data_IF_266427466136
#
_entry.id   IF_266427466136
#
_cell.length_a   1.000
_cell.length_b   1.000
_cell.length_c   1.000
_cell.angle_alpha   90.00
_cell.angle_beta   90.00
_cell.angle_gamma   90.00
#
_symmetry.space_group_name_H-M   'P 1'
#
loop_
_entity.id
_entity.type
_entity.pdbx_description
1 polymer ?
#
# COMPACT_ATOMS: atom_id res chain seq x y z
N UNK A 1 24.13 5.27 -18.61
CA UNK A 1 23.25 4.49 -17.69
C UNK A 1 23.80 3.05 -17.02
N UNK A 2 25.01 2.67 -17.36
CA UNK A 2 25.83 1.73 -17.36
C UNK A 2 26.83 1.21 -16.03
N UNK A 3 27.11 2.44 -15.78
CA UNK A 3 28.17 2.75 -14.46
C UNK A 3 27.46 3.01 -13.13
N UNK A 4 26.72 3.91 -13.06
CA UNK A 4 25.83 4.01 -12.05
C UNK A 4 25.64 2.98 -11.32
N UNK A 5 24.62 1.76 -12.40
CA UNK A 5 23.79 0.59 -11.92
C UNK A 5 24.39 -0.22 -11.31
N UNK A 6 26.04 -0.58 -11.78
CA UNK A 6 26.79 -1.21 -11.11
C UNK A 6 27.16 -0.85 -9.83
N UNK A 7 27.35 -0.13 -9.68
CA UNK A 7 28.12 0.95 -8.12
C UNK A 7 26.99 0.52 -7.12
N UNK A 8 25.56 0.65 -7.50
CA UNK A 8 24.44 0.62 -6.59
C UNK A 8 24.10 -0.88 -6.08
N UNK A 9 24.24 -1.95 -7.49
CA UNK A 9 24.51 -3.28 -7.30
C UNK A 9 25.19 -3.85 -6.20
N UNK A 10 26.49 -3.42 -6.23
CA UNK A 10 27.24 -3.75 -5.58
C UNK A 10 27.47 -3.02 -3.67
N UNK A 11 26.68 -1.81 -3.73
CA UNK A 11 26.83 -1.47 -2.54
C UNK A 11 25.19 -2.02 -1.45
N UNK A 12 24.27 -2.40 -2.59
CA UNK A 12 22.65 -3.09 -2.23
C UNK A 12 23.49 -4.61 -1.61
N UNK A 13 24.51 -5.19 -2.47
CA UNK A 13 25.27 -6.49 -1.68
C UNK A 13 25.72 -6.69 -1.01
N UNK A 14 26.43 -5.39 -0.55
CA UNK A 14 27.67 -5.29 1.01
C UNK A 14 26.10 -5.32 2.19
N UNK A 15 25.15 -4.08 2.00
CA UNK A 15 24.57 -4.29 2.75
C UNK A 15 23.82 -5.31 3.20
N UNK A 16 23.61 -6.04 1.91
CA UNK A 16 22.25 -7.53 2.56
C UNK A 16 22.88 -8.59 3.03
N UNK A 17 24.35 -8.57 2.81
CA UNK A 17 25.19 -9.79 3.54
C UNK A 17 25.83 -9.17 4.98
N UNK A 18 25.78 -7.48 5.28
CA UNK A 18 26.34 -7.34 6.57
C UNK A 18 24.99 -7.14 7.41
N UNK A 19 24.17 -6.38 6.38
CA UNK A 19 22.96 -5.77 7.71
C UNK A 19 21.88 -6.83 7.90
N UNK A 20 21.50 -7.30 6.55
CA UNK A 20 20.46 -8.66 6.60
C UNK A 20 20.33 -9.72 6.11
N UNK A 21 21.62 -10.49 6.51
CA UNK A 21 21.61 -11.75 6.41
C UNK A 21 20.77 -12.58 7.13
N UNK A 22 20.44 -12.37 8.15
CA UNK A 22 19.57 -13.31 9.11
C UNK A 22 17.78 -13.21 8.68
N UNK A 23 17.66 -12.17 8.19
CA UNK A 23 16.00 -11.82 7.14
C UNK A 23 16.04 -12.56 6.06
N UNK A 24 17.27 -12.60 5.30
CA UNK A 24 17.41 -13.10 4.33
C UNK A 24 16.98 -14.95 4.38
N UNK A 25 18.13 -15.44 5.74
CA UNK A 25 18.03 -16.84 5.92
C UNK A 25 15.96 -16.87 5.68
N UNK A 26 15.91 -16.05 6.62
CA UNK A 26 14.30 -16.13 6.88
C UNK A 26 13.38 -16.14 5.70
N UNK A 27 13.75 -16.16 4.58
CA UNK A 27 12.78 -15.36 3.54
C UNK A 27 13.09 -16.79 3.00
N UNK A 28 14.38 -17.03 2.92
CA UNK A 28 14.35 -18.59 1.89
C UNK A 28 13.80 -19.72 2.81
N UNK A 29 13.72 -19.78 4.23
CA UNK A 29 13.14 -20.78 4.71
C UNK A 29 11.36 -20.49 4.57
N UNK A 30 10.72 -20.04 3.81
CA UNK A 30 9.31 -19.43 3.80
C UNK A 30 9.16 -19.77 2.67
N UNK A 31 10.24 -20.42 2.00
CA UNK A 31 9.74 -20.60 0.40
C UNK A 31 8.62 -20.10 -0.45
N UNK A 32 8.52 -19.09 -0.27
CA UNK A 32 7.43 -17.90 -0.84
C UNK A 32 7.71 -17.44 -2.27
N UNK A 33 7.00 -18.19 -3.37
CA UNK A 33 7.54 -17.36 -4.52
C UNK A 33 7.78 -15.71 -4.72
N UNK A 34 6.84 -14.89 -3.57
CA UNK A 34 6.85 -13.62 -3.47
C UNK A 34 7.44 -13.15 -2.25
N UNK A 35 9.15 -12.87 -2.40
CA UNK A 35 9.16 -12.75 -0.70
C UNK A 35 9.83 -11.37 -0.72
N UNK A 36 9.33 -10.27 0.63
CA UNK A 36 9.60 -9.07 0.90
C UNK A 36 10.40 -8.93 1.79
N UNK A 37 11.52 -8.14 1.72
CA UNK A 37 12.35 -7.55 2.99
C UNK A 37 11.84 -6.12 3.20
N UNK A 38 11.75 -5.79 4.17
CA UNK A 38 11.53 -4.42 5.19
C UNK A 38 12.53 -3.67 5.10
N UNK A 39 12.88 -2.66 5.10
CA UNK A 39 13.75 -1.65 5.39
C UNK A 39 13.83 -0.44 6.07
N UNK A 40 14.31 -0.14 6.86
CA UNK A 40 14.17 1.17 7.52
C UNK A 40 15.22 1.92 6.58
N UNK A 41 14.59 3.33 6.81
CA UNK A 41 15.66 4.12 6.12
C UNK A 41 17.18 4.46 6.75
N UNK A 42 16.40 4.72 8.30
CA UNK A 42 17.62 4.45 9.06
C UNK A 42 18.47 3.21 9.72
N UNK A 43 18.17 2.42 8.97
CA UNK A 43 19.06 1.15 8.89
C UNK A 43 19.98 1.71 7.54
N UNK A 44 19.29 2.16 6.07
CA UNK A 44 20.36 2.08 4.95
C UNK A 44 21.58 3.29 5.59
N UNK A 45 20.52 4.88 6.38
CA UNK A 45 21.46 5.84 6.47
C UNK A 45 22.64 5.34 7.37
N UNK A 46 22.47 4.52 8.21
CA UNK A 46 23.43 3.58 9.28
C UNK A 46 24.71 3.52 8.91
N UNK A 47 24.52 2.42 7.43
CA UNK A 47 25.45 1.69 6.87
C UNK A 47 25.88 2.64 5.90
N UNK A 48 25.34 3.31 5.18
CA UNK A 48 25.75 4.31 3.72
C UNK A 48 25.08 5.98 3.92
N UNK A 49 25.35 6.91 4.30
CA UNK A 49 24.37 7.98 4.55
C UNK A 49 24.30 8.69 3.00
N UNK A 50 25.56 8.29 2.23
CA UNK A 50 25.09 8.89 0.79
C UNK A 50 24.60 8.59 -0.16
N UNK A 51 24.49 7.01 0.06
CA UNK A 51 23.76 6.02 -1.04
C UNK A 51 22.26 6.13 -0.08
N UNK A 52 21.84 6.42 0.93
CA UNK A 52 20.20 6.60 1.48
C UNK A 52 19.92 8.28 0.98
N UNK A 53 20.94 9.27 0.77
CA UNK A 53 20.22 10.19 0.17
C UNK A 53 20.07 9.74 -1.46
N UNK A 54 20.52 9.00 -2.15
CA UNK A 54 20.12 8.98 -3.36
C UNK A 54 19.17 8.22 -3.25
N UNK A 55 18.42 6.99 -3.02
CA UNK A 55 18.01 6.68 -3.01
C UNK A 55 16.66 7.36 -2.96
N UNK A 56 16.81 8.49 -1.85
CA UNK A 56 15.69 9.59 -2.00
C UNK A 56 15.44 10.25 -3.50
N UNK A 57 16.81 10.61 -4.00
CA UNK A 57 16.24 11.38 -5.30
C UNK A 57 16.29 10.72 -6.32
N UNK A 58 17.20 9.22 -6.29
CA UNK A 58 16.67 8.80 -7.65
C UNK A 58 15.74 7.49 -7.41
N UNK A 59 14.95 7.10 -6.75
CA UNK A 59 14.75 5.32 -5.62
C UNK A 59 14.50 4.63 -7.05
N UNK A 60 13.84 5.06 -8.27
CA UNK A 60 13.14 3.56 -8.84
C UNK A 60 14.41 2.74 -9.44
N UNK A 61 15.37 3.55 -10.33
CA UNK A 61 16.59 2.32 -10.23
C UNK A 61 17.40 1.92 -9.50
N UNK A 62 17.72 2.77 -8.36
CA UNK A 62 17.69 1.75 -7.02
C UNK A 62 17.29 1.23 -6.45
N UNK A 63 16.23 0.91 -6.52
CA UNK A 63 15.43 -0.03 -5.66
C UNK A 63 14.86 -1.44 -6.79
N UNK A 64 15.25 -0.93 -8.10
CA UNK A 64 15.01 -2.08 -8.84
C UNK A 64 16.48 -3.01 -8.61
N UNK A 65 17.74 -2.34 -9.14
CA UNK A 65 18.81 -2.52 -8.67
C UNK A 65 18.78 -3.62 -7.55
N UNK A 66 18.12 -3.10 -6.09
CA UNK A 66 17.92 -3.87 -5.15
C UNK A 66 17.31 -4.58 -5.18
N UNK A 67 16.24 -5.05 -5.79
CA UNK A 67 15.31 -5.91 -5.88
C UNK A 67 16.16 -7.19 -6.87
N UNK A 68 17.08 -6.45 -7.58
CA UNK A 68 17.20 -8.10 -8.97
C UNK A 68 18.81 -8.36 -7.69
N UNK A 69 19.04 -7.61 -7.32
CA UNK A 69 20.77 -8.26 -6.45
C UNK A 69 20.11 -8.94 -5.32
N UNK A 70 18.95 -8.70 -4.69
CA UNK A 70 18.50 -9.73 -3.48
C UNK A 70 18.38 -11.08 -4.04
N UNK A 71 17.34 -11.12 -5.52
CA UNK A 71 16.87 -11.75 -6.02
C UNK A 71 18.22 -12.83 -6.75
N UNK A 72 19.06 -12.58 -7.02
CA UNK A 72 20.15 -12.59 -7.55
C UNK A 72 20.86 -13.74 -6.04
N UNK A 73 21.06 -13.05 -5.04
CA UNK A 73 21.64 -13.54 -3.48
C UNK A 73 20.39 -15.14 -3.19
N UNK A 74 19.01 -14.71 -3.55
CA UNK A 74 18.49 -15.90 -3.00
C UNK A 74 18.45 -16.97 -4.28
N UNK A 75 18.62 -16.75 -5.19
CA UNK A 75 19.06 -17.88 -6.35
C UNK A 75 20.43 -18.41 -5.81
N UNK A 76 21.34 -17.72 -5.98
CA UNK A 76 23.09 -18.33 -5.24
C UNK A 76 22.56 -19.58 -4.26
N UNK A 77 21.84 -19.18 -3.02
CA UNK A 77 21.69 -19.78 -2.11
C UNK A 77 20.25 -20.89 -1.81
N UNK A 78 19.94 -20.64 -3.33
CA UNK A 78 19.18 -22.33 -3.60
C UNK A 78 18.28 -21.95 -3.61
N UNK A 79 17.70 -20.47 -3.66
CA UNK A 79 15.94 -20.03 -3.92
C UNK A 79 15.93 -20.40 -5.41
N UNK A 80 15.64 -21.38 -5.68
CA UNK A 80 14.89 -20.82 -7.21
C UNK A 80 13.31 -20.54 -7.18
N UNK A 81 13.52 -19.40 -8.62
CA UNK A 81 12.23 -19.00 -8.73
C UNK A 81 11.57 -18.02 -7.90
N UNK A 82 12.43 -17.10 -6.52
CA UNK A 82 11.85 -16.70 -5.71
C UNK A 82 12.03 -14.95 -6.27
N UNK A 83 10.97 -14.52 -6.29
CA UNK A 83 11.05 -12.75 -6.82
C UNK A 83 10.82 -12.06 -5.48
N UNK A 84 12.20 -11.37 -4.62
CA UNK A 84 12.22 -10.51 -3.83
C UNK A 84 11.48 -8.93 -4.63
N UNK A 85 11.13 -8.30 -3.22
CA UNK A 85 10.42 -7.03 -3.22
C UNK A 85 10.91 -6.19 -1.76
N UNK A 86 11.93 -5.51 -2.17
CA UNK A 86 11.74 -4.56 -1.01
C UNK A 86 11.05 -3.53 -0.66
N UNK A 87 10.83 -2.95 0.45
CA UNK A 87 10.02 -1.80 1.20
C UNK A 87 10.79 -1.30 1.72
N UNK A 88 11.16 -0.04 1.21
CA UNK A 88 11.66 0.64 2.58
C UNK A 88 10.63 1.94 3.13
N UNK A 89 10.64 1.60 4.49
CA UNK A 89 10.05 2.62 5.64
C UNK A 89 10.75 3.40 6.43
N UNK A 90 9.66 4.00 7.13
CA UNK A 90 10.50 5.12 8.12
C UNK A 90 11.42 6.38 7.68
N UNK A 91 10.95 6.59 6.32
CA UNK A 91 11.28 7.81 5.92
C UNK A 91 11.81 8.96 6.71
N UNK A 92 12.69 10.14 6.22
CA UNK A 92 13.23 11.08 7.37
C UNK A 92 12.19 12.19 7.48
N UNK A 93 11.90 12.81 8.41
CA UNK A 93 10.77 13.93 8.27
C UNK A 93 11.02 15.07 7.13
N UNK A 94 12.20 15.32 6.65
CA UNK A 94 12.55 16.29 5.55
C UNK A 94 12.03 15.95 4.26
N UNK A 95 11.23 14.27 3.94
CA UNK A 95 11.09 13.86 2.87
C UNK A 95 9.46 13.93 3.17
N UNK A 96 8.99 14.34 4.05
CA UNK A 96 7.39 13.72 4.37
C UNK A 96 6.97 15.44 3.70
N UNK A 97 6.04 15.32 3.27
CA UNK A 97 4.91 16.71 2.71
C UNK A 97 3.70 16.23 2.57
N UNK A 98 2.77 17.63 2.63
CA UNK A 98 1.44 17.08 2.31
C UNK A 98 1.20 17.07 0.69
N UNK A 99 0.22 16.31 0.33
CA UNK A 99 -0.23 16.02 -1.19
C UNK A 99 -0.30 17.42 -2.21
N UNK A 100 -0.87 18.57 -1.15
CA UNK A 100 -0.99 19.78 -1.87
C UNK A 100 0.41 20.79 -2.66
N UNK A 101 1.58 20.30 -1.92
CA UNK A 101 2.52 20.68 -1.66
C UNK A 101 3.92 20.05 -2.41
N UNK A 102 3.64 18.27 -2.96
CA UNK A 102 4.12 18.07 -3.94
C UNK A 102 3.94 18.04 -5.21
N UNK A 103 5.33 18.53 -5.84
CA UNK A 103 4.97 19.53 -7.08
C UNK A 103 5.91 18.77 -7.86
N UNK A 104 6.18 19.61 -8.95
CA UNK A 104 7.43 18.74 -9.97
C UNK A 104 8.94 19.00 -9.63
N UNK A 105 8.86 19.23 -8.34
CA UNK A 105 10.50 19.22 -8.12
C UNK A 105 10.72 17.90 -6.80
N UNK A 106 9.48 17.27 -6.52
CA UNK A 106 8.94 15.84 -6.16
C UNK A 106 9.31 14.29 -7.57
N UNK A 107 9.08 15.02 -8.48
CA UNK A 107 8.71 13.84 -9.42
C UNK A 107 9.58 12.91 -9.71
N UNK A 108 9.56 11.74 -9.63
CA UNK A 108 10.57 10.67 -9.32
C UNK A 108 11.39 10.72 -8.30
N UNK A 109 11.01 11.25 -6.86
CA UNK A 109 11.77 11.75 -5.70
C UNK A 109 10.78 10.50 -4.66
N UNK A 110 11.67 9.99 -4.00
CA UNK A 110 10.80 9.53 -2.85
C UNK A 110 10.13 10.50 -1.66
N UNK A 111 8.91 10.12 -1.56
CA UNK A 111 7.95 11.36 -0.20
C UNK A 111 7.44 10.75 0.67
N UNK A 112 7.25 11.03 1.65
CA UNK A 112 6.53 10.52 2.51
C UNK A 112 5.12 11.18 2.73
N UNK A 113 4.01 11.02 2.91
CA UNK A 113 2.46 11.58 3.66
C UNK A 113 1.57 10.98 3.55
N UNK A 114 0.81 12.12 5.05
CA UNK A 114 0.52 11.13 5.67
C UNK A 114 -0.75 11.61 5.60
N UNK A 115 -1.97 10.06 4.65
CA UNK A 115 -3.29 10.44 4.04
C UNK A 115 -4.56 9.37 4.62
N UNK A 116 -5.63 9.60 4.49
CA UNK A 116 -6.85 9.08 4.77
C UNK A 116 -7.10 8.10 2.75
N UNK A 117 -7.17 6.76 3.03
CA UNK A 117 -7.86 6.06 1.89
C UNK A 117 -9.01 6.16 2.15
N UNK A 118 -9.59 6.80 0.77
CA UNK A 118 -11.40 7.28 0.51
C UNK A 118 -11.62 5.62 -0.35
N UNK A 119 -11.57 5.43 -1.33
CA UNK A 119 -11.60 4.21 -2.20
C UNK A 119 -10.73 3.86 -2.73
N UNK A 120 -11.01 2.46 -2.67
CA UNK A 120 -10.37 1.70 -3.70
C UNK A 120 -10.75 0.94 -4.83
N UNK A 121 -9.51 0.53 -5.68
CA UNK A 121 -10.66 -0.27 -7.17
C UNK A 121 -10.51 -1.44 -6.84
N UNK A 122 -11.35 -1.91 -8.33
CA UNK A 122 -10.49 -3.44 -7.96
C UNK A 122 -9.06 -3.97 -8.34
N UNK A 123 -8.82 -5.64 -8.37
CA UNK A 123 -7.42 -5.33 -8.27
C UNK A 123 -7.36 -6.10 -9.11
N UNK A 124 -6.65 -5.79 -10.42
CA UNK A 124 -6.19 -6.15 -12.22
C UNK A 124 -4.97 -6.08 -12.13
N UNK A 125 -4.93 -8.06 -12.58
CA UNK A 125 -3.31 -7.54 -13.17
C UNK A 125 -2.88 -6.85 -14.18
N UNK A 126 -1.71 -6.33 -13.97
CA UNK A 126 -0.48 -5.65 -14.84
C UNK A 126 0.98 -6.31 -15.26
N UNK A 127 1.29 -6.10 -16.37
CA UNK A 127 2.07 -6.68 -16.84
C UNK A 127 3.42 -5.96 -16.63
N UNK A 128 3.87 -6.19 -15.88
CA UNK A 128 5.27 -5.74 -15.19
C UNK A 128 6.86 -5.61 -15.98
N UNK A 129 6.93 -6.86 -16.78
CA UNK A 129 7.48 -7.44 -17.66
C UNK A 129 6.90 -7.96 -18.41
N UNK A 130 7.61 -7.58 -19.87
CA UNK A 130 6.34 -7.86 -21.11
C UNK A 130 7.64 -8.70 -21.54
N UNK A 131 7.23 -10.12 -22.42
CA UNK A 131 8.10 -10.81 -23.28
C UNK A 131 7.67 -10.39 -24.85
N UNK A 132 8.55 -9.82 -25.49
CA UNK A 132 8.13 -9.38 -26.90
C UNK A 132 9.21 -10.89 -27.88
N UNK A 133 8.57 -11.03 -28.76
CA UNK A 133 8.96 -11.58 -29.63
C UNK A 133 9.14 -11.18 -31.18
N UNK A 134 10.83 -10.92 -31.67
CA UNK A 134 10.98 -10.53 -32.89
C UNK A 134 9.65 -11.30 -34.16
N UNK A 135 8.83 -10.70 -34.72
CA UNK A 135 7.94 -11.55 -36.30
C UNK A 135 9.58 -12.06 -37.39
N UNK A 136 10.34 -11.56 -37.15
CA UNK A 136 11.64 -11.49 -37.99
C UNK A 136 12.46 -12.88 -37.92
N UNK A 137 13.01 -12.54 -36.56
CA UNK A 137 14.19 -13.65 -36.11
C UNK A 137 13.41 -14.34 -35.26
N UNK A 138 12.72 -14.75 -34.48
CA UNK A 138 12.07 -14.99 -33.61
C UNK A 138 12.73 -14.85 -32.11
N UNK A 139 13.65 -13.93 -32.23
CA UNK A 139 14.07 -13.56 -30.68
C UNK A 139 13.23 -13.03 -29.68
N UNK A 140 13.27 -13.57 -28.66
CA UNK A 140 12.66 -12.44 -27.20
C UNK A 140 13.30 -11.79 -26.51
N UNK A 141 12.52 -10.74 -26.66
CA UNK A 141 13.11 -9.36 -25.51
C UNK A 141 12.43 -8.87 -24.35
N UNK A 142 12.79 -8.78 -23.44
CA UNK A 142 11.78 -8.59 -22.48
C UNK A 142 12.36 -6.92 -22.20
N UNK A 143 11.24 -6.76 -21.58
CA UNK A 143 10.76 -5.03 -21.41
C UNK A 143 10.23 -4.73 -19.84
N UNK A 144 10.51 -3.77 -19.08
CA UNK A 144 10.02 -3.73 -17.74
C UNK A 144 8.66 -2.27 -18.56
N UNK A 145 7.77 -2.17 -18.10
CA UNK A 145 6.74 -1.67 -18.03
C UNK A 145 6.62 -0.29 -17.07
N UNK A 146 7.26 0.57 -17.55
CA UNK A 146 7.10 1.74 -16.22
C UNK A 146 6.09 2.46 -16.49
N UNK A 147 5.12 2.81 -17.60
CA UNK A 147 4.38 3.36 -17.91
C UNK A 147 2.74 2.43 -17.27
N UNK A 148 1.63 2.48 -16.57
CA UNK A 148 0.94 1.92 -16.31
C UNK A 148 -0.48 2.05 -16.96
N UNK A 149 -0.48 3.05 -17.95
CA UNK A 149 -1.51 3.22 -18.96
C UNK A 149 -1.29 2.70 -20.50
N UNK A 150 0.15 2.64 -21.27
CA UNK A 150 0.67 2.20 -22.53
C UNK A 150 1.95 1.04 -22.29
N UNK A 151 1.65 0.14 -23.11
CA UNK A 151 2.44 -0.61 -23.50
C UNK A 151 3.20 -0.34 -24.02
N UNK A 152 4.71 -0.33 -23.45
CA UNK A 152 5.95 -0.02 -24.58
C UNK A 152 6.58 -1.28 -24.88
N UNK A 153 6.25 -1.19 -26.55
CA UNK A 153 7.37 -2.15 -27.24
C UNK A 153 8.62 -1.86 -27.17
N UNK A 154 9.54 -3.08 -27.98
CA UNK A 154 10.93 -2.14 -28.36
C UNK A 154 10.74 -1.81 -29.50
N UNK A 155 11.41 -1.09 -29.66
CA UNK A 155 12.05 0.03 -31.08
C UNK A 155 12.65 -0.50 -31.68
N UNK A 156 14.01 -1.55 -31.60
CA UNK A 156 14.55 -2.49 -32.44
C UNK A 156 14.94 -3.91 -32.33
N UNK A 157 15.03 -4.82 -32.77
CA UNK A 157 15.87 -6.33 -32.58
C UNK A 157 17.39 -5.57 -32.27
N UNK A 158 17.60 -6.46 -31.41
CA UNK A 158 19.29 -6.49 -30.72
C UNK A 158 20.06 -7.28 -32.22
N UNK A 159 21.04 -6.43 -32.45
CA UNK A 159 21.94 -7.20 -33.39
C UNK A 159 22.85 -7.79 -33.12
N UNK A 160 23.27 -8.29 -31.92
CA UNK A 160 24.18 -9.08 -31.67
C UNK A 160 23.99 -10.39 -31.52
N UNK A 161 22.15 -10.43 -30.86
CA UNK A 161 21.53 -11.86 -30.63
C UNK A 161 20.13 -12.02 -31.18
N UNK A 162 19.93 -10.87 -32.50
CA UNK A 162 18.88 -11.01 -33.23
C UNK A 162 19.08 -10.37 -34.16
N UNK A 163 18.28 -9.41 -35.04
CA UNK A 163 18.00 -9.26 -36.81
C UNK A 163 18.70 -7.86 -36.68
N UNK A 164 18.36 -7.21 -35.71
CA UNK A 164 18.84 -5.63 -35.63
C UNK A 164 18.19 -4.65 -36.66
N UNK A 165 16.58 -5.40 -36.78
CA UNK A 165 15.88 -4.63 -37.44
C UNK A 165 15.24 -3.27 -36.59
N UNK A 166 14.45 -2.32 -36.68
CA UNK A 166 13.47 -1.62 -36.26
C UNK A 166 12.51 -1.59 -36.43
N UNK A 167 11.46 -0.93 -35.52
CA UNK A 167 10.00 -0.86 -35.74
C UNK A 167 9.39 -0.53 -36.93
N UNK A 168 8.65 -0.70 -37.76
CA UNK A 168 8.35 0.04 -38.62
C UNK A 168 7.48 -0.75 -39.57
N UNK A 169 7.40 0.02 -40.68
CA UNK A 169 6.10 -0.29 -42.03
C UNK A 169 7.35 -0.03 -43.39
N UNK A 170 7.83 -1.86 -43.31
CA UNK A 170 9.34 -1.44 -44.82
C UNK A 170 9.93 -3.08 -44.65
N UNK A 171 9.93 -2.64 -46.21
CA UNK A 171 11.02 -4.32 -46.10
C UNK A 171 12.31 -4.45 -45.36
N UNK A 172 12.95 -3.80 -44.70
CA UNK A 172 14.11 -3.90 -43.86
C UNK A 172 13.20 -3.85 -42.28
N UNK A 173 12.40 -3.60 -42.21
CA UNK A 173 11.66 -3.66 -40.78
C UNK A 173 11.06 -4.79 -40.13
N UNK A 174 10.84 -4.68 -38.79
CA UNK A 174 10.22 -5.67 -37.80
C UNK A 174 8.93 -5.32 -37.32
N UNK A 175 8.20 -6.51 -36.56
CA UNK A 175 7.34 -5.94 -35.59
C UNK A 175 7.55 -6.97 -34.29
N UNK A 176 6.97 -6.29 -33.35
CA UNK A 176 6.92 -7.36 -32.15
C UNK A 176 5.56 -7.69 -31.48
N UNK A 177 5.61 -8.89 -31.25
CA UNK A 177 4.57 -9.63 -30.61
C UNK A 177 4.36 -9.79 -29.22
N UNK A 178 3.59 -9.65 -28.55
CA UNK A 178 3.68 -9.90 -27.15
C UNK A 178 3.22 -11.22 -26.58
N UNK A 179 4.29 -12.16 -25.86
CA UNK A 179 3.76 -13.54 -25.48
C UNK A 179 3.76 -13.24 -23.89
N UNK A 180 2.63 -13.64 -23.73
CA UNK A 180 2.28 -13.08 -22.57
C UNK A 180 2.54 -14.42 -21.75
N UNK A 181 2.73 -15.70 -21.95
CA UNK A 181 3.35 -17.18 -21.42
C UNK A 181 4.61 -16.59 -20.86
N UNK A 182 5.45 -15.85 -20.89
CA UNK A 182 6.82 -15.59 -20.95
C UNK A 182 6.89 -13.76 -20.38
N UNK A 183 5.35 -13.48 -20.17
CA UNK A 183 5.72 -11.94 -19.26
C UNK A 183 5.28 -12.34 -18.11
N UNK A 184 5.76 -11.26 -17.23
CA UNK A 184 5.59 -11.60 -16.10
C UNK A 184 4.47 -10.27 -15.42
N UNK A 185 3.40 -10.84 -15.14
CA UNK A 185 1.83 -10.12 -14.41
C UNK A 185 2.33 -9.96 -13.22
N UNK A 186 2.23 -8.66 -12.64
CA UNK A 186 1.88 -8.31 -10.71
C UNK A 186 0.32 -7.62 -10.58
N UNK A 187 -0.21 -7.71 -9.68
CA UNK A 187 -1.47 -7.69 -9.26
C UNK A 187 -1.16 -5.97 -8.75
N UNK A 188 -2.25 -5.16 -9.53
CA UNK A 188 -2.04 -3.54 -9.01
C UNK A 188 -3.67 -3.42 -8.43
N UNK A 189 -3.50 -1.95 -8.00
CA UNK A 189 -5.18 -1.92 -7.26
C UNK A 189 -4.21 -0.20 -6.93
N UNK A 190 -5.46 0.49 -7.59
CA UNK A 190 -5.34 1.82 -7.05
C UNK A 190 -6.09 2.42 -6.40
N UNK A 191 -5.99 3.41 -5.10
CA UNK A 191 -6.06 3.82 -3.88
C UNK A 191 -6.33 5.10 -4.61
N UNK A 192 -7.53 6.10 -3.93
CA UNK A 192 -8.13 7.38 -4.04
C UNK A 192 -7.38 7.81 -2.62
N UNK A 193 -6.27 8.93 -2.35
CA UNK A 193 -6.27 9.00 -0.71
C UNK A 193 -6.63 10.83 -0.89
N UNK A 194 -7.02 10.99 0.18
CA UNK A 194 -7.16 12.54 0.53
C UNK A 194 -6.09 12.96 1.73
N UNK A 195 -5.77 14.03 2.12
CA UNK A 195 -4.99 14.34 3.05
C UNK A 195 -5.93 14.79 4.69
N UNK A 196 -5.23 14.57 5.67
CA UNK A 196 -5.91 14.27 6.44
C UNK A 196 -6.39 16.03 7.25
N UNK A 197 -7.77 16.13 7.02
CA UNK A 197 -8.90 17.29 7.59
C UNK A 197 -7.61 18.20 8.60
N UNK A 198 -7.36 17.69 9.59
CA UNK A 198 -6.59 18.10 10.46
C UNK A 198 -5.69 18.92 10.40
N UNK A 199 -4.57 18.57 9.13
CA UNK A 199 -3.74 19.19 8.84
C UNK A 199 -3.87 20.36 7.94
N UNK A 200 -5.00 20.37 7.53
CA UNK A 200 -5.31 21.45 6.28
C UNK A 200 -5.66 22.56 6.93
N UNK A 201 -5.51 23.99 6.18
CA UNK A 201 -5.33 25.26 6.86
C UNK A 201 -6.51 25.80 6.75
N UNK A 202 -7.51 26.35 7.65
CA UNK A 202 -8.92 26.76 7.77
C UNK A 202 -8.98 26.95 6.50
N UNK A 203 -10.45 27.02 5.83
CA UNK A 203 -11.05 27.14 4.68
C UNK A 203 -10.24 26.91 3.37
N UNK A 204 -9.18 25.73 3.61
CA UNK A 204 -9.16 25.06 1.99
C UNK A 204 -9.98 23.73 2.26
N UNK A 205 -9.87 23.07 0.68
CA UNK A 205 -10.54 21.84 0.74
C UNK A 205 -9.28 20.78 0.98
N UNK A 206 -9.31 19.42 1.46
CA UNK A 206 -8.06 18.85 1.13
C UNK A 206 -7.83 18.24 0.03
N UNK A 207 -6.55 18.24 -0.38
CA UNK A 207 -5.97 17.64 -1.78
C UNK A 207 -6.64 15.80 -1.27
N UNK A 208 -6.92 15.50 -2.88
CA UNK A 208 -6.65 14.27 -3.16
C UNK A 208 -5.79 13.68 -4.52
N UNK A 209 -5.28 12.29 -3.83
CA UNK A 209 -4.64 12.00 -5.09
C UNK A 209 -4.84 10.49 -5.05
N UNK A 210 -4.10 9.87 -6.32
CA UNK A 210 -4.59 8.99 -6.92
C UNK A 210 -3.16 7.88 -6.91
N UNK A 211 -2.72 6.83 -5.94
CA UNK A 211 -2.12 5.79 -5.72
C UNK A 211 -1.87 4.68 -6.27
N UNK A 212 -0.83 4.39 -6.94
CA UNK A 212 -1.04 2.52 -7.50
C UNK A 212 -0.03 2.21 -6.51
N UNK A 213 -0.50 0.76 -6.17
CA UNK A 213 -0.22 -0.39 -5.22
C UNK A 213 -0.17 -1.67 -5.84
N UNK A 214 1.12 -1.90 -5.90
CA UNK A 214 1.16 -3.39 -7.03
C UNK A 214 1.76 -4.26 -5.74
N UNK A 215 1.73 -5.75 -6.18
CA UNK A 215 2.46 -6.95 -5.34
C UNK A 215 1.48 -6.89 -4.07
N UNK A 216 2.67 -7.35 -2.99
CA UNK A 216 2.33 -7.04 -1.67
C UNK A 216 1.29 -6.46 -1.28
N UNK A 217 1.27 -5.14 -1.50
CA UNK A 217 0.65 -4.11 -0.60
C UNK A 217 -1.13 -4.04 -1.30
N UNK A 218 -1.12 -5.04 -2.38
CA UNK A 218 -2.59 -4.67 -2.87
C UNK A 218 -3.45 -5.71 -2.00
N UNK A 219 -4.84 -5.11 -1.46
CA UNK A 219 -5.77 -5.63 -0.54
C UNK A 219 -5.37 -5.52 1.09
N UNK A 220 -4.48 -5.15 1.28
CA UNK A 220 -3.58 -4.95 2.72
C UNK A 220 -4.59 -3.38 3.12
N UNK A 221 -4.91 -2.83 2.46
CA UNK A 221 -5.70 -1.23 2.72
C UNK A 221 -6.99 -1.38 2.73
N UNK A 222 -7.61 -0.67 4.01
CA UNK A 222 -9.12 -0.63 3.82
C UNK A 222 -9.86 1.60 3.67
N UNK A 223 -10.50 1.46 3.07
CA UNK A 223 -11.37 2.42 3.06
C UNK A 223 -11.17 3.24 4.17
N UNK A 224 -11.45 4.56 4.75
CA UNK A 224 -11.35 5.47 6.18
C UNK A 224 -10.08 5.23 7.26
N UNK A 225 -9.20 4.37 6.35
CA UNK A 225 -7.67 4.09 7.17
C UNK A 225 -6.96 5.41 7.13
N UNK A 226 -6.29 5.64 8.20
CA UNK A 226 -5.39 6.79 8.03
C UNK A 226 -3.54 5.66 7.86
N UNK A 227 -2.80 6.34 6.98
CA UNK A 227 -1.53 5.25 7.31
C UNK A 227 -0.75 7.13 6.18
N UNK A 228 0.55 6.57 6.93
CA UNK A 228 1.43 7.07 6.06
C UNK A 228 2.18 6.27 5.02
N UNK A 229 2.14 6.68 3.76
CA UNK A 229 2.63 6.47 2.51
C UNK A 229 4.02 6.73 1.81
N UNK A 230 4.81 5.87 1.75
CA UNK A 230 5.89 6.45 1.14
C UNK A 230 5.83 6.26 -0.19
N UNK A 231 5.65 7.29 -1.17
CA UNK A 231 5.41 7.04 -2.92
C UNK A 231 6.31 7.79 -3.12
N UNK A 232 6.45 7.56 -4.71
CA UNK A 232 7.18 7.90 -5.75
C UNK A 232 6.03 8.59 -6.51
N UNK A 233 6.11 10.40 -6.85
CA UNK A 233 5.53 10.74 -7.60
C UNK A 233 5.55 11.06 -9.16
N UNK A 234 4.72 10.38 -9.98
CA UNK A 234 5.35 10.41 -11.32
C UNK A 234 3.91 11.33 -12.58
N UNK A 235 4.55 12.12 -13.41
CA UNK A 235 3.52 12.84 -14.33
C UNK A 235 2.67 11.76 -14.89
N UNK A 236 1.53 12.02 -15.62
CA UNK A 236 0.92 11.43 -16.61
C UNK A 236 0.00 12.34 -17.60
N UNK A 237 0.45 12.34 -18.61
CA UNK A 237 -0.28 13.23 -19.58
C UNK A 237 -1.49 13.45 -19.78
N UNK A 238 -2.23 14.25 -19.66
CA UNK A 238 -3.62 14.33 -19.39
C UNK A 238 -4.19 14.24 -21.19
N UNK A 239 -5.23 13.27 -21.63
CA UNK A 239 -5.56 13.65 -23.29
C UNK A 239 -6.66 14.41 -23.29
N UNK A 240 -7.32 15.53 -23.84
CA UNK A 240 -7.94 15.93 -23.72
C UNK A 240 -8.43 15.54 -25.58
N UNK A 241 -9.64 14.87 -26.12
CA UNK A 241 -10.29 14.35 -27.28
C UNK A 241 -9.23 14.34 -28.33
N UNK A 242 -8.30 12.76 -27.80
CA UNK A 242 -7.14 12.61 -27.97
C UNK A 242 -5.84 13.00 -28.46
N UNK A 243 -5.84 14.89 -27.93
CA UNK A 243 -4.62 15.13 -28.27
C UNK A 243 -4.12 14.99 -26.78
N UNK A 244 -2.90 14.88 -26.85
CA UNK A 244 -1.72 15.29 -25.47
C UNK A 244 -1.46 16.78 -25.41
N UNK A 245 -2.16 17.30 -23.96
CA UNK A 245 -2.19 18.25 -23.27
C UNK A 245 -0.56 18.52 -22.77
N UNK A 246 -0.38 20.01 -22.08
CA UNK A 246 0.70 20.30 -21.61
C UNK A 246 0.75 20.21 -19.99
N UNK A 247 -0.47 19.72 -19.90
CA UNK A 247 -0.80 19.55 -18.62
C UNK A 247 -0.87 18.12 -18.13
N UNK A 248 -0.01 18.38 -16.80
CA UNK A 248 0.00 16.64 -16.27
C UNK A 248 -0.81 16.34 -15.12
N UNK A 249 -1.50 15.13 -14.75
CA UNK A 249 -1.96 14.63 -13.36
C UNK A 249 -0.46 14.35 -12.89
N UNK A 250 -0.22 14.52 -11.39
CA UNK A 250 0.84 13.46 -10.70
C UNK A 250 -0.19 12.36 -10.16
N UNK A 251 0.31 11.22 -10.24
CA UNK A 251 0.13 9.73 -9.74
C UNK A 251 1.51 9.66 -8.95
N UNK A 252 1.01 8.40 -8.01
CA UNK A 252 2.07 8.05 -6.96
C UNK A 252 2.17 7.14 -6.81
N UNK A 253 3.26 6.40 -7.04
CA UNK A 253 3.26 5.06 -6.84
C UNK A 253 4.22 4.88 -5.60
N UNK A 254 3.39 3.52 -4.67
CA UNK A 254 3.68 3.53 -3.30
C UNK A 254 4.91 2.26 -3.17
N UNK A 255 5.74 2.57 -2.61
CA UNK A 255 6.81 1.98 -2.44
C UNK A 255 6.08 1.29 -0.97
N UNK A 256 5.63 1.46 0.06
CA UNK A 256 5.74 1.37 1.47
C UNK A 256 4.59 1.83 1.83
N UNK A 257 4.26 1.27 3.15
CA UNK A 257 3.00 2.07 3.92
C UNK A 257 2.96 1.66 5.30
N UNK A 258 3.22 2.87 6.08
CA UNK A 258 2.89 2.37 7.78
C UNK A 258 1.66 2.75 8.04
N UNK A 259 1.06 2.25 9.32
CA UNK A 259 -0.66 2.47 9.28
C UNK A 259 -0.29 2.80 11.33
N UNK A 260 -0.82 4.04 11.44
CA UNK A 260 -1.09 5.11 12.50
C UNK A 260 -1.78 4.10 13.57
N UNK A 261 -2.49 2.75 13.24
CA UNK A 261 -2.88 1.83 14.23
C UNK A 261 -2.30 0.50 13.32
N UNK A 262 -2.02 -0.33 14.33
CA UNK A 262 -1.63 -1.70 13.91
C UNK A 262 -3.07 -2.41 13.65
N UNK A 263 -3.07 -3.07 12.04
CA UNK A 263 -4.51 -3.65 12.02
C UNK A 263 -4.88 -4.67 12.98
N UNK A 264 -6.00 -4.84 13.34
CA UNK A 264 -6.46 -5.74 14.56
C UNK A 264 -6.07 -7.46 14.30
N UNK A 265 -6.15 -7.41 12.44
CA UNK A 265 -5.84 -8.98 12.36
C UNK A 265 -4.11 -8.65 12.39
N UNK A 266 -3.47 -8.18 12.93
CA UNK A 266 -1.82 -8.54 13.03
C UNK A 266 -1.66 -8.17 14.76
N UNK A 267 -2.76 -8.22 15.44
CA UNK A 267 -2.59 -8.14 16.88
C UNK A 267 -2.20 -9.29 17.22
N UNK A 268 -1.34 -9.70 18.02
CA UNK A 268 -0.54 -10.99 18.12
C UNK A 268 -1.31 -11.46 19.64
N UNK A 269 -1.97 -11.98 19.85
CA UNK A 269 -2.71 -12.62 21.56
C UNK A 269 -1.08 -12.91 21.60
N UNK A 270 -0.52 -12.18 23.14
CA UNK A 270 0.71 -13.45 24.08
C UNK A 270 -0.58 -14.20 25.32
N UNK A 271 0.55 -15.16 25.75
CA UNK A 271 0.31 -15.81 26.68
C UNK A 271 -0.39 -14.88 27.84
N UNK A 272 0.40 -13.43 28.06
CA UNK A 272 -0.12 -12.62 29.17
C UNK A 272 -1.41 -12.06 28.88
N UNK A 273 -1.49 -12.13 27.54
CA UNK A 273 -2.51 -11.03 27.28
C UNK A 273 -4.28 -11.93 27.35
N UNK A 274 -4.16 -13.55 27.43
CA UNK A 274 -4.79 -14.20 27.39
C UNK A 274 -5.26 -14.13 28.65
N UNK A 275 -4.58 -14.43 29.65
CA UNK A 275 -4.73 -14.44 31.08
C UNK A 275 -5.01 -13.17 31.23
N UNK A 276 -4.48 -12.18 31.02
CA UNK A 276 -5.53 -10.71 31.56
C UNK A 276 -6.94 -10.73 30.66
N UNK A 277 -7.45 -11.28 29.94
CA UNK A 277 -8.60 -11.58 29.00
C UNK A 277 -9.64 -12.14 30.24
N UNK A 278 -9.08 -13.76 30.67
CA UNK A 278 -9.65 -14.29 31.43
C UNK A 278 -9.80 -14.19 32.79
N UNK A 279 -8.79 -12.88 33.64
CA UNK A 279 -9.09 -12.55 34.56
C UNK A 279 -10.16 -11.23 34.55
N UNK A 280 -9.92 -10.37 33.56
CA UNK A 280 -11.45 -9.54 33.23
C UNK A 280 -12.57 -10.40 32.70
N UNK A 281 -12.34 -11.63 32.03
CA UNK A 281 -13.79 -12.29 31.78
C UNK A 281 -14.47 -12.61 33.33
N UNK A 282 -13.44 -13.12 33.93
CA UNK A 282 -13.89 -13.79 35.72
C UNK A 282 -14.71 -12.44 36.45
N UNK A 283 -14.01 -10.96 36.47
CA UNK A 283 -14.81 -9.44 37.18
C UNK A 283 -15.98 -9.56 37.28
N UNK A 284 -16.36 -10.08 38.80
CA UNK A 284 -18.26 -9.21 39.22
C UNK A 284 -18.44 -8.26 38.44
N UNK A 285 -19.65 -8.17 37.77
CA UNK A 285 -20.41 -6.73 36.86
C UNK A 285 -18.95 -6.67 35.88
N UNK A 286 -18.66 -7.34 35.12
CA UNK A 286 -18.19 -7.20 33.77
C UNK A 286 -19.16 -6.07 33.23
N UNK A 287 -20.49 -6.42 33.05
CA UNK A 287 -20.98 -5.24 31.98
C UNK A 287 -20.89 -3.97 32.27
N UNK A 288 -20.91 -3.34 33.59
CA UNK A 288 -20.25 -1.98 34.15
C UNK A 288 -19.01 -1.70 34.08
N UNK A 289 -17.90 -2.79 34.21
CA UNK A 289 -16.65 -2.00 34.10
C UNK A 289 -16.27 -1.79 32.23
N UNK A 290 -17.03 -2.91 31.46
CA UNK A 290 -17.30 -2.61 29.73
C UNK A 290 -17.99 -0.67 29.57
N UNK A 291 -18.98 -0.79 29.96
CA UNK A 291 -20.22 0.32 30.03
C UNK A 291 -18.89 1.63 30.44
N UNK A 292 -18.33 1.31 31.61
CA UNK A 292 -17.75 2.37 32.12
C UNK A 292 -15.95 3.17 31.26
N UNK A 293 -15.85 1.62 30.37
CA UNK A 293 -14.83 1.47 29.41
C UNK A 293 -14.93 2.32 27.92
N UNK A 294 -16.10 2.23 27.69
CA UNK A 294 -16.49 2.75 26.36
C UNK A 294 -16.40 4.45 26.58
N UNK A 295 -16.16 5.29 26.17
CA UNK A 295 -15.52 6.64 25.93
C UNK A 295 -15.82 7.28 27.67
N UNK A 296 -14.42 7.04 28.36
CA UNK A 296 -14.62 7.04 29.46
C UNK A 296 -14.44 8.61 29.94
N UNK A 297 -14.57 9.48 28.77
CA UNK A 297 -14.63 11.35 29.18
C UNK A 297 -16.00 11.56 29.25
N UNK A 298 -16.43 10.42 28.84
CA UNK A 298 -18.21 10.66 28.55
C UNK A 298 -19.41 10.29 29.98
N UNK A 299 -19.17 11.81 30.80
CA UNK A 299 -19.88 10.97 31.76
C UNK A 299 -21.27 10.41 32.09
N UNK A 300 -21.39 9.11 32.70
CA UNK A 300 -22.83 8.10 32.23
C UNK A 300 -23.68 8.34 33.44
N UNK A 301 -24.73 8.61 33.15
CA UNK A 301 -25.91 8.85 34.12
C UNK A 301 -27.01 8.63 33.51
N UNK A 302 -27.85 8.09 34.08
CA UNK A 302 -29.80 7.97 33.85
C UNK A 302 -29.62 7.16 31.71
N UNK A 303 -29.66 7.77 30.76
CA UNK A 303 -29.99 7.21 29.61
C UNK A 303 -28.79 6.57 29.06
N UNK A 304 -27.62 8.00 29.29
CA UNK A 304 -26.22 7.78 29.19
C UNK A 304 -25.86 5.97 29.17
N UNK A 305 -26.00 5.44 30.46
CA UNK A 305 -26.14 4.17 30.77
C UNK A 305 -26.48 3.40 30.03
N UNK A 306 -27.63 3.12 29.60
CA UNK A 306 -28.15 2.42 28.17
C UNK A 306 -27.75 2.51 27.09
N UNK A 307 -27.19 3.73 26.77
CA UNK A 307 -26.53 3.75 25.33
C UNK A 307 -25.16 3.58 25.20
N UNK A 308 -24.20 3.91 26.55
CA UNK A 308 -23.03 2.91 26.48
C UNK A 308 -23.25 1.35 26.35
N UNK A 309 -23.97 0.59 27.00
CA UNK A 309 -24.40 -0.81 27.50
C UNK A 309 -24.68 -1.50 26.08
N UNK A 310 -25.50 -0.66 24.72
CA UNK A 310 -25.88 -0.93 23.89
C UNK A 310 -25.15 -0.96 22.92
N UNK A 311 -24.17 0.18 23.00
CA UNK A 311 -23.07 0.24 22.30
C UNK A 311 -21.49 -1.17 22.42
N UNK A 312 -22.08 -1.30 24.00
CA UNK A 312 -21.10 -2.55 24.30
C UNK A 312 -21.49 -3.72 23.13
N UNK A 313 -22.72 -3.79 23.53
CA UNK A 313 -23.13 -5.32 23.05
C UNK A 313 -23.44 -5.43 21.29
N UNK A 314 -23.44 -4.02 20.87
CA UNK A 314 -22.97 -4.28 19.23
C UNK A 314 -21.86 -4.33 19.62
N UNK A 315 -20.60 -4.33 20.24
CA UNK A 315 -19.31 -4.97 19.28
C UNK A 315 -19.20 -6.26 19.71
N UNK A 316 -20.07 -6.88 20.52
CA UNK A 316 -20.03 -8.59 20.24
C UNK A 316 -20.93 -9.26 19.11
N UNK A 317 -22.05 -8.17 19.04
CA UNK A 317 -23.30 -8.36 18.04
C UNK A 317 -23.88 -9.44 18.06
N UNK A 318 -24.68 -10.16 17.47
CA UNK A 318 -25.63 -11.70 17.75
C UNK A 318 -25.46 -12.85 16.90
N UNK A 319 -26.03 -13.66 17.07
CA UNK A 319 -25.81 -14.94 16.59
C UNK A 319 -26.88 -15.42 15.34
N UNK A 320 -26.52 -15.07 13.68
CA UNK A 320 -27.16 -15.71 12.87
C UNK A 320 -27.80 -16.31 12.65
N UNK A 321 -29.12 -16.89 12.58
CA UNK A 321 -29.89 -18.21 12.53
C UNK A 321 -30.36 -18.36 11.59
N UNK A 322 -30.28 -19.86 10.89
CA UNK A 322 -31.04 -19.94 9.78
C UNK A 322 -32.38 -20.90 10.07
N UNK A 323 -33.67 -20.30 9.83
CA UNK A 323 -34.78 -20.81 10.18
C UNK A 323 -34.97 -21.98 10.04
N UNK A 324 -36.40 -22.77 10.17
CA UNK A 324 -36.73 -24.16 9.24
C UNK A 324 -37.40 -23.99 7.94
N UNK A 325 -38.12 -22.60 7.67
CA UNK A 325 -38.36 -21.83 6.61
C UNK A 325 -37.21 -21.72 5.59
N UNK A 326 -36.03 -21.65 5.96
CA UNK A 326 -34.88 -21.51 5.20
C UNK A 326 -34.74 -19.55 5.16
N UNK A 327 -35.54 -19.32 5.91
CA UNK A 327 -34.80 -17.61 6.21
C UNK A 327 -34.34 -16.99 7.44
N UNK A 328 -32.81 -16.45 6.93
CA UNK A 328 -31.79 -15.80 7.40
C UNK A 328 -32.41 -14.83 8.60
N UNK A 329 -31.76 -14.71 9.65
CA UNK A 329 -31.97 -13.67 10.71
C UNK A 329 -30.77 -13.68 11.07
N UNK A 330 -30.18 -12.15 10.49
CA UNK A 330 -29.01 -11.62 10.52
C UNK A 330 -28.83 -11.43 12.25
N UNK A 331 -27.35 -11.39 13.13
CA UNK A 331 -27.12 -11.44 14.11
C UNK A 331 -26.42 -9.42 14.16
N UNK A 332 -26.29 -9.06 13.19
CA UNK A 332 -26.01 -7.70 13.47
C UNK A 332 -26.86 -6.53 13.89
N UNK A 333 -25.99 -5.90 14.36
CA UNK A 333 -26.81 -4.93 15.73
C UNK A 333 -26.62 -3.51 14.86
N UNK A 334 -27.90 -3.14 14.64
CA UNK A 334 -27.63 -1.63 13.92
C UNK A 334 -28.32 -0.32 15.54
N UNK A 335 -27.46 0.11 15.56
CA UNK A 335 -27.54 1.66 16.54
C UNK A 335 -28.32 2.87 16.33
N UNK A 336 -29.32 3.75 16.57
CA UNK A 336 -29.29 4.70 15.56
C UNK A 336 -29.49 5.74 17.15
N UNK A 337 -28.80 6.47 17.06
CA UNK A 337 -28.73 7.84 18.23
C UNK A 337 -29.45 9.17 17.89
N UNK A 338 -30.77 9.40 18.40
CA UNK A 338 -31.73 10.57 18.48
C UNK A 338 -31.42 11.31 19.60
N UNK A 339 -31.06 12.91 19.41
CA UNK A 339 -31.40 13.63 20.51
C UNK A 339 -30.90 14.99 19.87
N UNK A 340 -30.72 16.01 20.74
CA UNK A 340 -30.39 17.59 20.75
C UNK A 340 -29.10 17.00 20.42
N UNK A 341 -28.49 18.72 19.76
CA UNK A 341 -26.90 18.97 19.49
C UNK A 341 -26.24 19.09 21.04
N UNK A 342 -25.56 18.50 21.14
CA UNK A 342 -24.08 18.82 21.99
C UNK A 342 -24.54 17.49 22.90
N UNK A 343 -25.34 16.77 22.99
CA UNK A 343 -25.02 15.40 23.74
C UNK A 343 -24.13 14.35 23.18
N UNK A 344 -23.24 14.67 23.11
CA UNK A 344 -21.73 14.11 22.57
C UNK A 344 -22.47 12.50 21.60
N UNK A 345 -23.05 12.57 20.88
CA UNK A 345 -23.13 11.39 20.11
C UNK A 345 -21.84 11.29 19.12
N UNK A 346 -22.06 12.30 18.32
CA UNK A 346 -20.60 12.62 17.45
C UNK A 346 -19.33 11.54 18.10
N UNK A 347 -18.77 11.95 19.85
CA UNK A 347 -18.09 11.86 20.24
C UNK A 347 -18.09 10.35 20.54
N UNK A 348 -19.23 10.20 20.65
CA UNK A 348 -19.71 8.24 20.92
C UNK A 348 -19.29 7.41 19.93
N UNK A 349 -19.75 7.99 18.32
CA UNK A 349 -19.74 7.55 17.22
C UNK A 349 -18.04 7.28 16.77
N UNK A 350 -17.82 8.94 16.55
CA UNK A 350 -16.18 8.06 16.60
C UNK A 350 -15.37 7.24 17.76
N UNK A 351 -15.31 7.46 18.72
CA UNK A 351 -14.86 6.43 19.63
C UNK A 351 -15.02 5.13 19.31
N UNK A 352 -16.16 4.99 19.00
CA UNK A 352 -16.89 3.74 18.87
C UNK A 352 -15.96 3.16 17.34
N UNK A 353 -15.97 4.13 16.33
CA UNK A 353 -15.00 3.80 15.16
C UNK A 353 -13.74 3.16 15.34
N UNK A 354 -12.61 3.89 16.70
CA UNK A 354 -11.58 3.41 17.14
C UNK A 354 -11.62 2.56 17.52
N UNK A 355 -12.62 2.00 18.25
CA UNK A 355 -12.55 0.50 18.68
C UNK A 355 -13.00 -0.22 18.55
N UNK A 356 -14.20 -0.51 17.22
CA UNK A 356 -14.38 -1.34 16.11
C UNK A 356 -12.98 -1.91 15.58
N UNK A 357 -12.88 -2.94 15.58
CA UNK A 357 -11.81 -3.94 14.03
C UNK A 357 -11.74 -3.01 13.12
N UNK A 358 -13.15 -3.22 12.37
CA UNK A 358 -13.53 -2.67 11.18
C UNK A 358 -14.42 -1.37 11.29
N UNK A 359 -14.60 -0.69 12.08
CA UNK A 359 -15.28 0.34 12.60
C UNK A 359 -15.06 1.81 11.63
N UNK A 360 -15.30 2.04 10.60
CA UNK A 360 -15.45 3.37 9.73
C UNK A 360 -16.16 4.62 10.26
N UNK A 361 -15.69 5.84 10.16
CA UNK A 361 -16.30 7.14 10.74
C UNK A 361 -16.48 7.82 9.41
N UNK A 362 -18.40 7.76 9.11
CA UNK A 362 -18.54 8.42 7.39
C UNK A 362 -19.57 9.52 8.77
N UNK A 363 -19.52 10.96 7.35
CA UNK A 363 -20.26 12.56 7.88
C UNK A 363 -21.07 12.33 6.56
N UNK A 364 -22.50 12.36 6.98
CA UNK A 364 -23.38 12.24 6.00
C UNK A 364 -23.20 13.86 5.03
N UNK A 365 -22.47 14.57 4.97
CA UNK A 365 -21.97 15.24 3.77
C UNK A 365 -20.96 15.17 2.69
N UNK A 366 -20.80 13.75 2.56
CA UNK A 366 -19.34 13.33 1.86
C UNK A 366 -20.33 12.13 1.18
N UNK A 367 -21.27 11.07 1.25
CA UNK A 367 -21.87 9.96 0.91
C UNK A 367 -23.02 10.73 -0.15
N UNK A 368 -22.25 10.71 -1.82
CA UNK A 368 -23.02 10.93 -2.92
C UNK A 368 -22.75 9.17 -3.34
N UNK A 369 -24.12 8.53 -2.98
CA UNK A 369 -24.10 7.05 -3.34
C UNK A 369 -24.03 6.49 -4.85
#
# INVERSE_FOLDING_TARGET
>A
MTMAAHDSSARWRTFFTEAKEAEIVLLLSKQSENAVLDITFHELQAFDPEFAEEVLMDPRPILDSAENTLTEICRERGGEDIHCTIRLGELPRDSRKDLREMGNRDVHRLRSSEVIITRMSEIKPRIHRATFQCEMCGHLQERIQENEYELTEPLRCPEETGCGLFVGRGKETTRFILVMSNSRLVNNQWLEVQEIPENVPSGAQPSRGHVLIEGNLVNKHLPGQRAIINVIPHIHSEMKKGKKTPMFDIVYHMVSSEFETTPFTEIKINEEDKNSILEVSETPDLMRLMQNSIAPSIYASGTMNFVKRSLALQLFGGVSRVNQDGTRTRGDMHILLMGDPGVAKSQLLNYMSKLSPRGMFATGGGVSG
#
